data_IF_188720907763
#
_entry.id   IF_188720907763
#
_cell.length_a   1.000
_cell.length_b   1.000
_cell.length_c   1.000
_cell.angle_alpha   90.00
_cell.angle_beta   90.00
_cell.angle_gamma   90.00
#
_symmetry.space_group_name_H-M   'P 1'
#
loop_
_entity.id
_entity.type
_entity.pdbx_description
1 polymer ?
#
# COMPACT_ATOMS: atom_id res chain seq x y z
N UNK A 1 -28.11 10.39 9.90
CA UNK A 1 -26.63 10.64 9.31
C UNK A 1 -26.49 9.78 8.42
N UNK A 2 -26.32 9.54 6.78
CA UNK A 2 -25.96 8.29 6.19
C UNK A 2 -24.72 7.95 6.63
N UNK A 3 -24.30 6.78 7.11
CA UNK A 3 -22.84 5.78 7.26
C UNK A 3 -22.83 5.82 5.77
N UNK A 4 -21.68 6.17 5.64
CA UNK A 4 -20.69 5.57 4.63
C UNK A 4 -21.21 4.77 3.11
N UNK A 5 -21.12 6.22 2.52
CA UNK A 5 -21.01 5.44 0.57
C UNK A 5 -19.58 4.97 0.30
N UNK A 6 -19.56 3.78 0.61
CA UNK A 6 -18.53 3.27 -0.47
C UNK A 6 -18.76 2.87 -1.81
N UNK A 7 -18.15 2.72 -2.61
CA UNK A 7 -18.36 2.12 -4.05
C UNK A 7 -17.32 1.29 -4.55
N UNK A 8 -17.17 0.35 -5.26
CA UNK A 8 -16.57 -0.43 -5.50
C UNK A 8 -16.12 -0.14 -6.68
N UNK A 9 -14.55 0.15 -7.33
CA UNK A 9 -13.86 0.37 -8.40
C UNK A 9 -13.65 -1.03 -9.01
N UNK A 10 -13.86 -0.89 -10.14
CA UNK A 10 -14.21 -2.18 -11.15
C UNK A 10 -12.46 -1.85 -12.08
N UNK A 11 -11.33 -2.69 -12.04
CA UNK A 11 -10.45 -2.38 -12.28
C UNK A 11 -9.88 -3.95 -12.59
N UNK A 12 -10.92 -4.72 -12.76
CA UNK A 12 -10.70 -6.60 -13.58
C UNK A 12 -9.92 -7.06 -12.29
N UNK A 13 -8.72 -7.34 -12.25
CA UNK A 13 -8.02 -7.89 -11.24
C UNK A 13 -7.45 -7.82 -9.69
N UNK A 14 -7.86 -5.95 -9.67
CA UNK A 14 -7.70 -5.35 -8.53
C UNK A 14 -9.04 -5.19 -7.62
N UNK A 15 -9.20 -5.24 -6.64
CA UNK A 15 -10.17 -4.74 -5.89
C UNK A 15 -9.77 -3.44 -5.57
N UNK A 16 -10.52 -2.75 -5.98
CA UNK A 16 -10.53 -1.16 -5.62
C UNK A 16 -12.01 -0.54 -4.64
N UNK A 17 -11.75 0.00 -3.87
CA UNK A 17 -13.05 0.87 -3.38
C UNK A 17 -12.74 2.35 -2.96
N UNK A 18 -13.66 2.99 -3.26
CA UNK A 18 -13.88 4.64 -2.60
C UNK A 18 -14.83 4.56 -1.62
N UNK A 19 -14.68 5.35 -0.46
CA UNK A 19 -14.86 5.62 0.89
C UNK A 19 -15.47 7.40 0.36
N UNK A 20 -16.84 7.67 0.63
CA UNK A 20 -17.03 9.17 0.62
C UNK A 20 -17.31 9.82 2.04
N UNK A 21 -16.94 10.85 2.38
CA UNK A 21 -17.69 11.39 4.04
C UNK A 21 -17.16 13.07 3.87
N UNK A 22 -17.82 13.11 4.80
CA UNK A 22 -17.72 15.09 5.31
C UNK A 22 -16.23 15.41 5.39
N UNK A 23 -15.12 14.68 5.47
CA UNK A 23 -13.30 14.73 5.10
C UNK A 23 -13.10 14.65 3.73
N UNK A 24 -13.81 14.15 2.62
CA UNK A 24 -12.96 14.23 1.19
C UNK A 24 -13.32 12.34 1.37
N UNK A 25 -12.62 11.89 0.05
CA UNK A 25 -12.35 10.63 -0.12
C UNK A 25 -11.20 10.01 -0.13
N UNK A 26 -11.86 8.47 0.44
CA UNK A 26 -10.75 7.75 0.36
C UNK A 26 -11.05 6.29 -0.57
N UNK A 27 -9.46 5.89 -1.42
CA UNK A 27 -9.42 4.92 -2.57
C UNK A 27 -8.58 4.28 -2.27
N UNK A 28 -8.78 3.10 -1.75
CA UNK A 28 -7.88 1.73 -1.18
C UNK A 28 -7.94 1.27 -2.11
N UNK A 29 -7.33 0.48 -3.11
CA UNK A 29 -6.40 -0.55 -3.81
C UNK A 29 -6.17 -1.96 -3.12
N UNK A 30 -6.89 -3.03 -2.80
CA UNK A 30 -6.34 -4.16 -2.80
C UNK A 30 -5.29 -4.63 -3.98
N UNK A 31 -4.18 -4.78 -3.61
CA UNK A 31 -2.90 -4.75 -4.84
C UNK A 31 -2.24 -6.70 -4.37
N UNK A 32 -2.18 -7.43 -5.48
CA UNK A 32 -1.96 -8.88 -5.19
C UNK A 32 -1.00 -9.17 -6.31
N UNK A 33 0.53 -8.94 -6.37
CA UNK A 33 1.44 -9.32 -7.57
C UNK A 33 1.47 -11.41 -7.60
N UNK A 34 1.18 -11.79 -8.24
CA UNK A 34 1.48 -13.07 -8.44
C UNK A 34 2.89 -12.82 -9.77
N UNK A 35 3.98 -13.42 -8.51
CA UNK A 35 5.79 -13.50 -9.11
C UNK A 35 5.79 -14.11 -10.69
N UNK A 36 4.60 -13.88 -11.15
CA UNK A 36 4.79 -14.45 -12.91
C UNK A 36 4.19 -13.20 -13.68
N UNK A 37 3.49 -12.38 -13.33
CA UNK A 37 2.82 -11.36 -14.54
C UNK A 37 2.77 -9.75 -13.27
N UNK A 38 3.84 -9.43 -14.20
CA UNK A 38 4.56 -7.69 -13.66
C UNK A 38 2.90 -6.95 -13.96
N UNK A 39 1.38 -7.57 -14.79
CA UNK A 39 0.97 -6.96 -15.15
C UNK A 39 -0.23 -6.26 -13.86
N UNK A 40 -0.58 -6.91 -13.22
CA UNK A 40 -1.04 -6.18 -11.82
C UNK A 40 -0.53 -4.70 -11.64
N UNK A 41 1.13 -4.40 -11.78
CA UNK A 41 1.17 -3.00 -12.03
C UNK A 41 0.59 -2.33 -12.65
N UNK A 42 0.78 -2.46 -13.86
CA UNK A 42 0.54 -1.88 -15.12
C UNK A 42 -0.92 -1.23 -15.48
N UNK A 43 -1.76 -2.07 -14.57
CA UNK A 43 -3.59 -2.04 -14.56
C UNK A 43 -3.64 -0.97 -13.46
N UNK A 44 -2.67 -1.29 -12.33
CA UNK A 44 -2.90 0.29 -11.63
C UNK A 44 -2.27 1.24 -12.11
N UNK A 45 -1.51 1.14 -12.26
CA UNK A 45 -0.56 2.15 -12.90
C UNK A 45 -1.58 3.11 -13.92
N UNK A 46 -2.16 2.47 -15.22
CA UNK A 46 -2.19 3.10 -16.04
C UNK A 46 -4.00 3.66 -15.47
N UNK A 47 -4.76 2.68 -14.46
CA UNK A 47 -5.73 3.60 -13.97
C UNK A 47 -5.62 5.05 -13.22
N UNK A 48 -4.64 5.04 -12.73
CA UNK A 48 -4.36 6.08 -11.59
C UNK A 48 -3.52 7.20 -12.93
N UNK A 49 -3.19 6.93 -13.80
CA UNK A 49 -2.80 7.79 -14.86
C UNK A 49 -3.78 8.41 -15.25
N UNK A 50 -5.09 7.21 -15.70
CA UNK A 50 -6.11 7.86 -16.72
C UNK A 50 -7.14 8.50 -15.89
N UNK A 51 -6.79 8.62 -14.22
CA UNK A 51 -8.14 8.64 -13.44
C UNK A 51 -7.70 9.85 -12.35
N UNK A 52 -6.25 10.20 -13.04
CA UNK A 52 -6.07 10.95 -11.95
C UNK A 52 -6.31 12.55 -10.97
N UNK A 53 -7.06 12.83 -12.09
CA UNK A 53 -7.62 13.90 -11.69
C UNK A 53 -8.60 13.75 -10.97
N UNK A 54 -9.47 12.82 -11.30
CA UNK A 54 -10.98 12.51 -10.46
C UNK A 54 -10.30 11.93 -8.82
N UNK A 55 -9.19 11.21 -8.86
CA UNK A 55 -8.39 10.18 -7.45
C UNK A 55 -7.87 11.43 -6.58
N UNK A 56 -7.15 12.72 -7.48
CA UNK A 56 -7.00 13.70 -6.32
C UNK A 56 -7.70 14.78 -6.52
N UNK A 57 -8.41 15.40 -7.15
CA UNK A 57 -9.44 15.95 -6.80
C UNK A 57 -9.75 16.39 -5.03
N UNK A 58 -10.05 17.62 -4.63
CA UNK A 58 -10.54 17.92 -3.66
C UNK A 58 -9.87 16.96 -2.71
N UNK A 59 -8.42 17.39 -2.63
CA UNK A 59 -7.37 16.87 -1.45
C UNK A 59 -7.96 15.12 -1.14
N UNK A 60 -8.32 14.61 -2.58
CA UNK A 60 -8.40 12.60 -2.33
C UNK A 60 -7.28 11.99 -1.45
N UNK A 61 -7.48 11.02 -0.83
CA UNK A 61 -6.61 10.47 -0.39
C UNK A 61 -6.24 8.68 -1.07
N UNK A 62 -5.54 8.63 -1.09
CA UNK A 62 -5.54 7.05 -2.10
C UNK A 62 -4.35 6.20 -0.85
N UNK A 63 -4.63 4.71 -0.61
CA UNK A 63 -4.12 3.97 -0.12
C UNK A 63 -4.00 2.95 -0.94
N UNK A 64 -2.47 2.36 -0.71
CA UNK A 64 -2.92 0.86 -1.66
C UNK A 64 -1.66 -0.03 -0.54
N UNK A 65 -3.13 -1.31 -0.76
CA UNK A 65 -2.80 -2.40 0.86
C UNK A 65 -2.42 -3.60 -0.41
N UNK A 66 -1.78 -4.39 0.17
CA UNK A 66 -1.80 -5.90 -0.11
C UNK A 66 -0.36 -6.58 -0.06
N UNK A 67 -0.56 -7.67 -0.95
CA UNK A 67 1.10 -8.70 -1.11
C UNK A 67 1.60 -7.70 -2.52
N UNK A 68 2.53 -7.56 -2.86
CA UNK A 68 3.22 -6.93 -3.36
C UNK A 68 4.32 -7.65 -4.28
N UNK A 69 4.75 -9.32 -3.48
CA UNK A 69 5.55 -10.27 -3.11
C UNK A 69 6.77 -9.67 -4.14
N UNK A 70 6.94 -8.53 -3.63
CA UNK A 70 8.71 -8.06 -3.96
C UNK A 70 9.84 -7.56 -2.82
N UNK A 71 10.55 -7.53 -2.80
CA UNK A 71 11.52 -7.46 -2.23
C UNK A 71 12.78 -6.17 -2.15
N UNK A 72 13.11 -5.55 -0.89
CA UNK A 72 13.86 -4.48 -1.19
C UNK A 72 14.58 -4.09 0.19
N UNK A 73 15.87 -3.75 0.40
CA UNK A 73 16.37 -3.02 1.72
C UNK A 73 15.75 -1.73 2.56
N UNK A 74 14.86 -1.55 1.71
CA UNK A 74 13.95 -0.43 2.24
C UNK A 74 13.08 -0.59 3.01
N UNK A 75 12.75 -2.04 2.80
CA UNK A 75 11.40 -2.26 3.96
C UNK A 75 11.69 -3.59 4.38
N UNK A 76 12.32 -4.72 3.85
CA UNK A 76 12.72 -5.56 4.51
C UNK A 76 13.71 -5.50 5.16
N UNK A 77 14.68 -6.37 6.07
CA UNK A 77 15.42 -6.74 6.64
C UNK A 77 17.08 -6.54 6.15
N UNK A 78 17.77 -6.11 6.48
CA UNK A 78 18.84 -5.88 5.18
C UNK A 78 19.96 -7.16 5.47
N UNK A 79 19.96 -7.64 6.85
CA UNK A 79 20.46 -8.81 7.06
C UNK A 79 19.77 -10.33 5.87
N UNK A 80 18.69 -10.46 5.37
CA UNK A 80 18.01 -10.93 4.66
C UNK A 80 18.33 -10.77 2.97
N UNK A 81 19.57 -10.20 2.68
CA UNK A 81 20.53 -10.49 1.31
C UNK A 81 19.70 -11.47 0.44
N UNK A 82 20.04 -12.23 0.48
CA UNK A 82 19.21 -13.25 -0.60
C UNK A 82 18.14 -12.99 -1.17
N UNK A 83 17.23 -12.13 -0.49
CA UNK A 83 16.02 -12.00 -1.29
C UNK A 83 16.39 -10.55 -1.90
N UNK A 84 17.76 -10.11 -2.04
CA UNK A 84 17.97 -8.96 -2.99
C UNK A 84 18.46 -9.58 -4.03
N UNK A 85 18.04 -9.97 -4.79
CA UNK A 85 18.79 -10.22 -6.25
C UNK A 85 18.33 -8.83 -6.97
N UNK A 86 19.23 -8.85 -8.05
CA UNK A 86 19.26 -7.76 -9.25
C UNK A 86 17.80 -7.86 -10.21
N UNK A 87 17.26 -8.48 -10.04
CA UNK A 87 15.62 -8.51 -10.70
C UNK A 87 14.58 -8.39 -9.37
N UNK A 88 14.86 -8.40 -8.28
CA UNK A 88 13.66 -8.14 -7.45
C UNK A 88 13.94 -6.57 -6.93
N UNK A 89 15.39 -6.19 -6.92
CA UNK A 89 15.70 -4.78 -6.28
C UNK A 89 14.78 -4.39 -7.93
N UNK A 90 15.53 -4.38 -8.88
CA UNK A 90 14.91 -3.87 -10.18
C UNK A 90 13.44 -3.37 -10.05
N UNK A 91 12.58 -4.92 -9.79
CA UNK A 91 11.13 -4.72 -9.91
C UNK A 91 10.58 -3.95 -8.66
N UNK A 92 10.98 -3.75 -8.00
CA UNK A 92 11.11 -3.32 -6.56
C UNK A 92 11.02 -1.23 -6.74
N UNK A 93 12.40 -1.37 -7.10
CA UNK A 93 12.48 0.10 -7.83
C UNK A 93 11.68 0.77 -8.76
N UNK A 94 10.84 0.16 -9.58
CA UNK A 94 9.48 0.44 -10.09
C UNK A 94 8.85 1.13 -9.38
N UNK A 95 8.33 0.38 -8.86
CA UNK A 95 7.24 0.25 -7.45
C UNK A 95 7.59 1.36 -7.12
N UNK A 96 9.14 1.96 -6.17
CA UNK A 96 9.41 3.05 -5.06
C UNK A 96 9.08 4.21 -6.02
N UNK A 97 9.68 4.25 -7.58
CA UNK A 97 9.67 4.81 -8.54
C UNK A 97 8.21 5.74 -8.43
N UNK A 98 7.22 5.01 -9.10
CA UNK A 98 6.08 5.17 -9.03
C UNK A 98 5.36 5.69 -8.25
N UNK A 99 5.35 5.11 -6.63
CA UNK A 99 5.14 5.26 -5.38
C UNK A 99 5.33 6.96 -5.36
N UNK A 100 6.72 7.47 -5.59
CA UNK A 100 7.03 8.83 -5.44
C UNK A 100 6.35 9.69 -6.59
N UNK A 101 5.98 9.63 -7.93
CA UNK A 101 5.53 10.53 -8.99
C UNK A 101 4.02 10.62 -8.20
N UNK A 102 3.43 9.68 -7.25
CA UNK A 102 2.30 10.25 -6.53
C UNK A 102 1.87 10.04 -5.38
N UNK A 103 3.71 10.78 -4.57
CA UNK A 103 3.32 11.29 -2.97
C UNK A 103 2.81 10.38 -2.33
N UNK A 104 3.51 9.09 -2.66
CA UNK A 104 3.07 8.08 -1.81
C UNK A 104 3.68 7.81 -0.86
N UNK A 105 3.65 7.51 0.56
CA UNK A 105 4.84 7.23 1.69
C UNK A 105 4.23 5.76 1.91
N UNK A 106 5.38 5.07 2.15
CA UNK A 106 5.27 3.71 2.63
C UNK A 106 5.34 4.06 4.13
N UNK A 107 3.88 3.12 4.75
CA UNK A 107 3.46 3.27 6.33
C UNK A 107 3.70 2.65 6.98
N UNK A 108 4.15 1.39 6.70
CA UNK A 108 4.27 0.04 7.70
C UNK A 108 5.93 0.34 7.79
N UNK A 109 6.74 0.34 9.28
CA UNK A 109 7.85 0.16 9.63
C UNK A 109 8.60 -1.09 9.09
N UNK A 110 9.66 -0.64 8.73
CA UNK A 110 10.86 -1.46 8.10
C UNK A 110 11.50 -2.79 9.22
N UNK A 111 11.49 -3.56 8.41
CA UNK A 111 12.04 -4.66 8.85
C UNK A 111 11.11 -5.73 10.05
N UNK A 112 9.72 -5.56 9.69
CA UNK A 112 8.20 -5.90 10.67
C UNK A 112 8.03 -7.34 9.71
N UNK A 113 8.48 -8.74 10.03
CA UNK A 113 8.11 -9.60 8.83
C UNK A 113 5.96 -9.55 8.85
N UNK A 114 5.53 -9.61 7.10
CA UNK A 114 4.50 -10.06 7.37
C UNK A 114 3.87 -11.50 7.29
N UNK A 115 4.61 -12.38 6.77
CA UNK A 115 4.80 -13.64 5.92
C UNK A 115 5.88 -14.37 6.57
N UNK A 116 5.43 -15.74 7.53
CA UNK A 116 6.07 -16.77 7.51
C UNK A 116 5.85 -17.92 6.40
N UNK A 117 7.27 -17.95 5.06
CA UNK A 117 6.79 -19.06 4.30
C UNK A 117 6.19 -20.49 5.35
N UNK A 118 5.79 -20.78 4.89
CA UNK A 118 5.07 -22.34 5.32
C UNK A 118 6.18 -23.39 5.18
N UNK A 119 7.02 -23.39 4.28
CA UNK A 119 7.94 -24.88 4.20
C UNK A 119 9.27 -24.40 4.55
N UNK A 120 10.13 -23.25 3.98
CA UNK A 120 10.94 -22.78 4.53
C UNK A 120 11.43 -22.36 5.91
N UNK A 121 10.54 -21.50 6.57
CA UNK A 121 10.42 -21.24 8.11
C UNK A 121 11.41 -19.55 7.63
N UNK A 122 11.35 -19.36 6.95
CA UNK A 122 11.58 -17.97 6.56
C UNK A 122 10.72 -16.98 7.32
N UNK A 123 10.97 -15.96 7.60
CA UNK A 123 10.26 -14.83 7.62
C UNK A 123 10.36 -13.25 6.93
N UNK A 124 9.78 -12.80 5.94
CA UNK A 124 9.66 -12.40 4.69
C UNK A 124 8.51 -10.94 5.06
N UNK A 125 8.74 -10.42 4.53
CA UNK A 125 7.39 -8.72 4.26
C UNK A 125 7.05 -8.85 2.62
N UNK A 126 6.54 -9.63 2.16
CA UNK A 126 5.88 -9.30 0.88
C UNK A 126 4.84 -8.23 0.92
N UNK A 127 4.25 -8.18 2.19
CA UNK A 127 2.90 -7.22 2.45
C UNK A 127 3.29 -5.80 2.47
N UNK A 128 2.64 -4.77 1.97
CA UNK A 128 3.47 -2.79 1.95
C UNK A 128 1.95 -2.48 1.91
N UNK A 129 1.91 -1.38 2.95
CA UNK A 129 0.89 -0.15 2.89
C UNK A 129 1.36 1.17 2.11
N UNK A 130 0.94 1.61 1.08
CA UNK A 130 1.55 3.02 0.99
C UNK A 130 0.32 4.15 0.48
N UNK A 131 0.51 5.59 0.92
CA UNK A 131 -0.20 5.98 1.73
C UNK A 131 0.18 7.23 1.09
N UNK A 132 -0.36 8.44 0.00
CA UNK A 132 -0.74 9.58 -0.36
C UNK A 132 -0.32 10.31 1.20
N UNK A 133 0.88 11.20 1.12
CA UNK A 133 2.05 12.02 2.02
C UNK A 133 0.84 12.80 2.83
N UNK A 134 0.17 13.88 2.47
CA UNK A 134 -0.47 14.56 3.22
C UNK A 134 -2.01 14.03 4.14
N UNK A 135 -2.20 12.33 3.95
CA UNK A 135 -2.99 11.56 4.63
C UNK A 135 -2.46 10.93 5.67
N UNK A 136 -0.95 11.19 5.88
CA UNK A 136 -0.27 10.10 6.72
C UNK A 136 -0.57 10.25 8.34
N UNK A 137 -1.37 11.51 8.76
CA UNK A 137 -1.49 12.37 10.51
C UNK A 137 -3.01 12.11 10.25
N UNK A 138 -3.69 12.36 9.29
CA UNK A 138 -4.72 11.77 9.60
C UNK A 138 -5.21 10.45 9.92
N UNK A 139 -4.43 9.48 8.98
CA UNK A 139 -4.90 7.96 9.26
C UNK A 139 -3.70 7.35 10.11
N UNK A 140 -3.13 7.75 10.56
CA UNK A 140 -1.47 7.13 11.56
C UNK A 140 -1.48 7.33 12.58
N UNK A 141 -2.58 8.47 13.10
CA UNK A 141 -2.53 9.53 14.53
C UNK A 141 -3.55 8.90 15.14
N UNK A 142 -3.29 7.40 16.02
CA UNK A 142 -3.79 6.67 16.64
C UNK A 142 -3.15 7.09 18.14
N UNK A 143 -4.08 7.98 18.55
CA UNK A 143 -3.53 8.53 19.87
C UNK A 143 -3.95 7.29 20.55
N UNK A 144 -2.50 6.93 21.35
CA UNK A 144 -2.72 5.94 22.64
C UNK A 144 -4.16 6.32 23.81
N UNK A 145 -4.85 5.70 23.48
CA UNK A 145 -5.53 5.58 24.25
C UNK A 145 -5.28 5.78 25.81
N UNK A 146 -5.36 7.19 26.66
CA UNK A 146 -4.93 6.87 27.88
C UNK A 146 -5.96 5.61 28.27
N UNK A 147 -5.36 4.47 28.78
CA UNK A 147 -6.26 3.73 29.81
C UNK A 147 -5.16 3.80 30.92
N UNK A 148 -5.18 5.10 31.79
CA UNK A 148 -5.10 5.01 33.40
C UNK A 148 -6.88 4.14 33.95
N UNK A 149 -6.45 2.75 34.08
CA UNK A 149 -7.28 2.30 34.82
C UNK A 149 -7.09 1.19 35.58
N UNK A 150 -6.86 1.89 36.59
CA UNK A 150 -6.08 1.40 37.90
C UNK A 150 -5.98 2.09 38.91
N UNK A 151 -7.11 2.61 39.83
CA UNK A 151 -6.86 3.24 41.12
C UNK A 151 -6.16 1.90 42.23
#
# INVERSE_FOLDING_TARGET
MSTDTWTPLDLGNITGIRISGENGKLMIFSVYYDCTHNRTGDILWKYIEENGEEIYSNSGHVMWAGNFNQHHPMWDREEDSRLFTRSAIDEATMLIEFAGEWDMEQVLKKGIPTLEHSTMKVWTRPDNIWLTAHSRTMLMNVTPGMTSACQ
#
